data_IF_128912821634
#
_entry.id   IF_128912821634
#
_cell.length_a   1.000
_cell.length_b   1.000
_cell.length_c   1.000
_cell.angle_alpha   90.00
_cell.angle_beta   90.00
_cell.angle_gamma   90.00
#
_symmetry.space_group_name_H-M   'P 1'
#
loop_
_entity.id
_entity.type
_entity.pdbx_description
1 polymer ?
#
# COMPACT_ATOMS: atom_id res chain seq x y z
N UNK A 1 -17.19 25.18 -12.92
CA UNK A 1 -17.26 24.65 -11.85
C UNK A 1 -16.22 25.05 -11.37
N UNK A 2 -15.42 26.29 -10.47
CA UNK A 2 -14.54 26.39 -10.03
C UNK A 2 -13.95 25.32 -9.31
N UNK A 3 -12.92 24.49 -9.60
CA UNK A 3 -11.88 23.34 -8.59
C UNK A 3 -11.68 24.28 -7.94
N UNK A 4 -11.70 25.39 -6.83
CA UNK A 4 -10.90 25.51 -6.04
C UNK A 4 -9.47 24.47 -5.76
N UNK A 5 -8.62 25.08 -5.32
CA UNK A 5 -7.39 23.68 -5.33
C UNK A 5 -7.86 23.35 -4.18
N UNK A 6 -8.52 22.36 -3.33
CA UNK A 6 -9.42 22.16 -2.03
C UNK A 6 -8.69 20.47 -1.88
N UNK A 7 -8.08 20.96 -0.83
CA UNK A 7 -7.47 19.39 -0.35
C UNK A 7 -8.93 18.04 -0.47
N UNK A 8 -8.26 17.24 -1.06
CA UNK A 8 -9.27 16.13 -1.35
C UNK A 8 -9.63 15.32 -0.57
N UNK A 9 -10.41 15.77 0.26
CA UNK A 9 -11.05 15.22 1.71
C UNK A 9 -11.42 13.89 1.48
N UNK A 10 -12.34 13.82 0.58
CA UNK A 10 -12.80 12.48 -0.10
C UNK A 10 -11.60 11.13 0.19
N UNK A 11 -10.06 11.09 -1.07
CA UNK A 11 -9.31 10.72 -0.92
C UNK A 11 -8.74 10.65 0.40
N UNK A 12 -8.95 11.04 1.30
CA UNK A 12 -7.99 10.64 2.73
C UNK A 12 -9.14 9.85 3.28
N UNK A 13 -10.77 10.13 3.44
CA UNK A 13 -11.59 9.57 4.09
C UNK A 13 -11.31 8.23 3.42
N UNK A 14 -11.00 7.73 2.30
CA UNK A 14 -10.90 6.69 1.74
C UNK A 14 -9.69 5.73 2.22
N UNK A 15 -8.24 6.73 2.46
CA UNK A 15 -7.25 6.16 3.56
C UNK A 15 -7.58 5.82 4.64
N UNK A 16 -8.51 6.45 5.09
CA UNK A 16 -8.75 6.58 6.72
C UNK A 16 -9.37 5.03 7.27
N UNK A 17 -10.34 4.76 5.59
CA UNK A 17 -10.94 3.56 6.11
C UNK A 17 -10.01 2.04 5.78
N UNK A 18 -9.13 2.47 4.61
CA UNK A 18 -7.77 1.52 4.68
C UNK A 18 -7.04 1.35 5.37
N UNK A 19 -6.36 2.26 6.33
CA UNK A 19 -5.96 2.12 7.71
C UNK A 19 -6.65 1.28 8.55
N UNK A 20 -7.92 1.65 8.83
CA UNK A 20 -8.39 1.36 9.95
C UNK A 20 -8.93 -0.40 9.30
N UNK A 21 -8.94 -0.79 8.22
CA UNK A 21 -9.12 -1.91 7.97
C UNK A 21 -7.63 -3.41 8.13
N UNK A 22 -6.63 -2.10 7.74
CA UNK A 22 -5.57 -2.68 8.01
C UNK A 22 -4.88 -3.37 9.61
N UNK A 23 -5.23 -2.17 10.41
CA UNK A 23 -4.74 -2.01 11.99
C UNK A 23 -6.23 -3.39 12.31
N UNK A 24 -7.24 -3.04 12.02
CA UNK A 24 -7.78 -4.25 12.52
C UNK A 24 -7.70 -5.68 11.92
N UNK A 25 -7.28 -6.08 10.80
CA UNK A 25 -6.75 -7.42 10.54
C UNK A 25 -5.73 -7.72 11.01
N UNK A 26 -4.69 -6.83 11.40
CA UNK A 26 -3.25 -7.25 12.23
C UNK A 26 -3.53 -7.54 13.82
N UNK A 27 -4.40 -6.43 14.34
CA UNK A 27 -4.95 -6.81 15.77
C UNK A 27 -6.00 -7.40 16.21
N UNK A 28 -6.71 -7.58 15.51
CA UNK A 28 -7.79 -8.56 15.54
C UNK A 28 -8.97 -9.17 14.23
N UNK A 29 -7.64 -10.05 13.94
CA UNK A 29 -7.37 -11.05 12.93
C UNK A 29 -8.93 -12.47 12.68
N UNK A 30 -9.01 -12.91 13.46
CA UNK A 30 -10.38 -13.63 13.66
C UNK A 30 -11.54 -12.80 13.59
N UNK A 31 -11.45 -11.51 13.95
CA UNK A 31 -13.13 -11.11 13.64
C UNK A 31 -12.68 -10.12 12.31
N UNK A 32 -11.98 -9.81 11.39
CA UNK A 32 -11.54 -8.93 10.76
C UNK A 32 -10.30 -9.96 9.32
N UNK A 33 -10.68 -10.83 8.98
CA UNK A 33 -10.08 -11.65 8.31
C UNK A 33 -9.50 -11.01 7.22
N UNK A 34 -10.85 -9.93 6.60
CA UNK A 34 -10.67 -9.86 5.25
C UNK A 34 -9.68 -8.08 5.48
N UNK A 35 -9.31 -7.72 6.59
CA UNK A 35 -9.21 -6.08 6.63
C UNK A 35 -7.51 -6.36 5.74
N UNK A 36 -7.01 -7.11 5.45
CA UNK A 36 -6.20 -6.88 4.44
C UNK A 36 -6.41 -6.17 3.08
N UNK A 37 -7.73 -5.98 2.57
CA UNK A 37 -7.86 -5.61 1.22
C UNK A 37 -7.75 -4.23 1.54
N UNK A 38 -7.60 -3.40 2.79
CA UNK A 38 -7.30 -2.05 2.94
C UNK A 38 -5.71 -1.73 2.27
N UNK A 39 -5.23 -2.79 1.98
CA UNK A 39 -3.59 -2.88 1.53
C UNK A 39 -4.24 -2.45 -0.47
N UNK A 40 -5.05 -3.27 -0.36
CA UNK A 40 -5.60 -3.08 -2.17
C UNK A 40 -5.84 -2.07 -2.87
N UNK A 41 -6.73 -1.23 -1.46
CA UNK A 41 -7.25 -0.41 -1.75
C UNK A 41 -6.60 0.81 -1.88
N UNK A 42 -5.31 0.90 -1.34
CA UNK A 42 -3.90 1.61 -0.97
C UNK A 42 -3.17 1.34 -2.64
N UNK A 43 -3.03 0.70 -3.02
CA UNK A 43 -2.58 -0.01 -4.57
C UNK A 43 -3.61 1.43 -5.39
N UNK A 44 -4.80 1.33 -5.62
CA UNK A 44 -5.88 1.72 -6.31
C UNK A 44 -5.77 2.93 -6.31
N UNK A 45 -5.54 3.70 -5.36
CA UNK A 45 -5.66 5.00 -4.61
C UNK A 45 -3.71 5.59 -4.93
N UNK A 46 -3.11 4.94 -5.02
CA UNK A 46 -1.57 5.54 -5.71
C UNK A 46 -1.49 5.65 -7.02
N UNK A 47 -2.11 4.42 -7.63
CA UNK A 47 -2.58 4.40 -9.14
C UNK A 47 -3.19 5.86 -9.58
N UNK A 48 -4.42 5.69 -8.83
CA UNK A 48 -5.89 7.08 -9.36
C UNK A 48 -4.42 8.43 -9.26
N UNK A 49 -3.62 8.83 -7.72
CA UNK A 49 -3.48 9.73 -7.69
C UNK A 49 -1.89 10.06 -8.61
N UNK A 50 -1.05 9.16 -9.07
CA UNK A 50 0.14 9.28 -9.53
C UNK A 50 -0.17 9.64 -11.26
N UNK A 51 -1.61 8.98 -11.63
CA UNK A 51 -2.19 9.30 -12.42
C UNK A 51 -2.69 10.28 -12.67
N UNK A 52 -3.53 11.24 -11.74
CA UNK A 52 -3.71 12.75 -11.85
C UNK A 52 -2.77 13.42 -12.00
N UNK A 53 -1.54 13.32 -11.01
CA UNK A 53 -0.54 14.22 -11.47
C UNK A 53 0.10 14.22 -12.63
N UNK A 54 0.12 13.14 -13.17
CA UNK A 54 1.15 13.14 -14.91
C UNK A 54 0.39 13.55 -16.06
N UNK A 55 -1.13 13.07 -15.69
CA UNK A 55 -2.27 13.50 -16.46
C UNK A 55 -2.18 14.96 -16.88
N UNK A 56 -1.73 16.33 -15.84
CA UNK A 56 -1.50 17.09 -15.67
C UNK A 56 -0.59 18.24 -16.73
N UNK A 57 0.39 17.10 -17.12
CA UNK A 57 1.47 17.65 -17.96
C UNK A 57 1.35 16.93 -19.23
N UNK A 58 1.35 17.95 -20.55
CA UNK A 58 1.53 18.12 -21.74
C UNK A 58 1.95 16.64 -22.26
N UNK A 59 3.07 16.69 -22.14
CA UNK A 59 4.56 15.63 -22.12
C UNK A 59 5.23 15.23 -20.99
N UNK A 60 5.85 14.26 -21.25
CA UNK A 60 6.60 13.52 -19.89
C UNK A 60 8.22 13.29 -20.74
N UNK A 61 8.78 14.53 -20.13
CA UNK A 61 10.51 14.69 -20.51
C UNK A 61 11.23 13.95 -19.21
N UNK A 62 12.36 14.30 -19.36
CA UNK A 62 13.02 13.78 -18.24
C UNK A 62 13.16 14.69 -17.05
N UNK A 63 12.64 16.01 -17.44
CA UNK A 63 12.38 16.83 -15.98
C UNK A 63 11.15 16.47 -15.32
N UNK A 64 10.62 15.87 -16.26
CA UNK A 64 8.64 15.88 -15.13
C UNK A 64 8.99 14.28 -14.68
N UNK A 65 9.73 13.08 -15.38
CA UNK A 65 10.13 11.88 -14.50
C UNK A 65 11.32 12.38 -13.51
N UNK A 66 12.25 12.71 -13.50
CA UNK A 66 12.85 13.01 -11.90
C UNK A 66 12.00 13.87 -11.20
N UNK A 67 11.31 14.92 -11.32
CA UNK A 67 10.27 15.48 -10.48
C UNK A 67 9.08 15.00 -10.00
N UNK A 68 8.74 13.77 -10.47
CA UNK A 68 7.99 12.69 -10.32
C UNK A 68 8.93 11.69 -9.15
N UNK A 69 10.15 11.13 -9.52
CA UNK A 69 10.64 10.44 -8.46
C UNK A 69 10.84 11.07 -7.14
N UNK A 70 11.52 12.67 -7.28
CA UNK A 70 11.86 13.27 -6.16
C UNK A 70 10.65 13.81 -5.41
N UNK A 71 9.98 14.15 -5.55
CA UNK A 71 8.45 13.97 -4.53
C UNK A 71 8.24 12.23 -4.16
N UNK A 72 7.53 11.50 -4.51
CA UNK A 72 7.73 10.21 -3.74
C UNK A 72 9.16 10.15 -3.33
N UNK A 73 10.37 10.31 -3.33
CA UNK A 73 11.24 10.37 -2.85
C UNK A 73 11.10 11.29 -1.02
N UNK A 74 11.26 12.18 -1.27
CA UNK A 74 11.10 13.03 -0.08
C UNK A 74 9.35 13.11 0.70
N UNK A 75 8.42 12.23 0.21
CA UNK A 75 7.34 11.74 1.05
C UNK A 75 7.78 10.47 1.73
N UNK A 76 8.61 9.85 1.38
CA UNK A 76 8.17 7.89 1.43
C UNK A 76 9.54 7.70 2.47
N UNK A 77 10.69 8.05 2.21
CA UNK A 77 11.91 7.90 2.31
C UNK A 77 12.32 8.15 3.37
N UNK A 78 12.14 9.78 4.11
CA UNK A 78 12.71 10.21 5.52
C UNK A 78 11.35 9.52 6.61
N UNK A 79 10.38 9.21 6.92
CA UNK A 79 9.71 8.57 7.58
C UNK A 79 10.20 7.10 7.48
N UNK A 80 9.74 6.47 6.31
CA UNK A 80 10.68 4.75 6.10
C UNK A 80 11.68 4.51 6.92
N UNK A 81 12.55 5.56 6.42
CA UNK A 81 14.62 4.92 6.56
C UNK A 81 13.90 5.30 8.42
N UNK A 82 13.45 6.36 8.97
CA UNK A 82 13.54 6.70 10.42
C UNK A 82 12.74 5.08 11.65
N UNK A 83 11.55 5.20 10.48
CA UNK A 83 10.96 3.63 11.22
C UNK A 83 11.80 2.30 10.85
N UNK A 84 12.76 2.17 10.02
CA UNK A 84 13.84 0.82 9.75
C UNK A 84 14.73 1.02 10.52
N UNK A 85 15.22 2.38 11.40
CA UNK A 85 16.27 2.83 12.15
C UNK A 85 15.63 2.34 13.38
N UNK A 86 14.92 2.90 13.71
CA UNK A 86 14.38 2.55 14.82
C UNK A 86 13.65 1.10 15.26
N UNK A 87 13.33 0.25 14.45
CA UNK A 87 12.83 -0.98 14.71
C UNK A 87 14.03 -1.35 15.06
N UNK A 88 15.55 -1.71 13.65
CA UNK A 88 16.66 -2.07 14.03
C UNK A 88 17.40 -1.77 15.78
N UNK A 89 17.09 -0.67 15.80
CA UNK A 89 17.46 -0.68 17.71
C UNK A 89 16.75 -1.00 18.43
N UNK A 90 15.39 -0.72 18.39
CA UNK A 90 14.77 -1.44 19.37
C UNK A 90 14.69 -3.16 19.22
N UNK A 91 15.26 -3.95 18.18
CA UNK A 91 15.46 -5.23 17.41
C UNK A 91 16.82 -5.63 18.62
N UNK A 92 17.46 -4.88 18.46
CA UNK A 92 19.23 -5.06 19.47
C UNK A 92 18.61 -5.09 21.50
N UNK A 93 17.78 -4.28 21.30
CA UNK A 93 17.51 -4.48 23.42
C UNK A 93 16.57 -5.09 23.50
N UNK A 94 15.55 -5.55 22.63
CA UNK A 94 14.34 -6.04 23.32
C UNK A 94 14.80 -7.80 22.71
N UNK A 95 15.17 -8.20 21.52
CA UNK A 95 14.74 -9.36 20.74
C UNK A 95 16.09 -10.53 21.26
N UNK A 96 15.91 -11.54 21.40
CA UNK A 96 16.72 -12.44 21.71
C UNK A 96 17.75 -13.02 19.89
N UNK A 97 19.08 -13.06 20.55
CA UNK A 97 20.31 -13.04 19.52
C UNK A 97 19.62 -13.90 18.11
N UNK A 98 18.78 -15.13 17.99
CA UNK A 98 18.34 -15.58 16.51
C UNK A 98 17.29 -14.67 16.23
N UNK A 99 16.31 -13.91 16.72
CA UNK A 99 15.46 -13.06 16.68
C UNK A 99 16.38 -11.82 15.69
N UNK A 100 16.98 -11.34 16.31
CA UNK A 100 18.15 -10.00 15.99
C UNK A 100 18.78 -10.41 14.79
N UNK A 101 19.08 -11.70 14.71
CA UNK A 101 20.20 -12.14 13.31
C UNK A 101 18.79 -12.18 12.23
N UNK A 102 17.89 -12.76 12.50
CA UNK A 102 16.97 -12.62 11.20
C UNK A 102 15.92 -11.53 10.89
N UNK A 103 16.07 -10.61 12.19
CA UNK A 103 15.59 -9.26 11.71
C UNK A 103 16.62 -8.08 10.91
N UNK A 104 18.33 -8.45 11.11
CA UNK A 104 19.30 -7.56 10.51
C UNK A 104 19.09 -8.09 9.01
N UNK A 105 19.00 -9.73 8.37
CA UNK A 105 18.17 -9.77 6.85
C UNK A 105 17.21 -9.31 6.58
N UNK A 106 16.02 -9.76 7.55
CA UNK A 106 14.80 -8.65 6.93
C UNK A 106 14.94 -7.36 6.29
N UNK A 107 15.70 -5.95 7.32
CA UNK A 107 16.10 -4.86 7.26
C UNK A 107 16.51 -4.28 5.69
N UNK A 108 17.86 -5.35 5.37
CA UNK A 108 18.51 -5.53 4.22
C UNK A 108 17.34 -5.53 3.28
N UNK A 109 16.20 -6.37 3.19
CA UNK A 109 15.01 -6.29 1.95
C UNK A 109 14.45 -5.28 2.22
N UNK A 110 13.99 -4.76 3.65
CA UNK A 110 13.14 -3.24 3.66
C UNK A 110 13.74 -2.87 2.77
N UNK A 111 15.56 -2.50 2.87
CA UNK A 111 15.84 -0.76 2.69
C UNK A 111 15.96 -0.88 0.82
N UNK A 112 16.55 -2.35 0.11
CA UNK A 112 16.37 -2.27 -0.55
C UNK A 112 15.07 -2.05 -1.78
N UNK A 113 14.09 -2.34 -1.10
CA UNK A 113 12.49 -2.16 -1.09
C UNK A 113 12.30 -3.47 -1.87
N UNK A 114 12.61 -4.86 -1.42
CA UNK A 114 12.42 -6.43 -1.74
C UNK A 114 11.73 -7.11 -0.66
N UNK A 115 11.43 -6.89 0.09
CA UNK A 115 10.71 -7.32 1.56
C UNK A 115 9.21 -8.32 0.42
N UNK A 116 8.77 -7.80 -0.77
CA UNK A 116 8.20 -8.55 -1.25
C UNK A 116 8.55 -9.91 -1.66
N UNK A 117 9.68 -9.82 -2.10
CA UNK A 117 10.24 -10.85 -2.82
C UNK A 117 10.68 -12.36 -1.32
N UNK A 118 10.86 -11.50 -0.36
CA UNK A 118 11.58 -12.01 1.05
C UNK A 118 10.22 -13.00 1.48
N UNK A 119 8.92 -12.24 1.33
CA UNK A 119 7.42 -12.58 1.72
C UNK A 119 7.23 -13.65 0.72
N UNK A 120 7.35 -14.03 -0.54
CA UNK A 120 7.01 -14.89 -1.60
C UNK A 120 8.30 -16.05 -1.56
N UNK A 121 8.61 -16.52 -0.54
CA UNK A 121 9.73 -17.62 -0.46
C UNK A 121 8.63 -18.65 0.30
N UNK A 122 8.67 -19.79 -0.05
CA UNK A 122 7.88 -20.66 0.33
C UNK A 122 7.81 -21.35 1.93
N UNK A 123 9.44 -21.19 2.75
CA UNK A 123 9.92 -21.44 3.38
C UNK A 123 8.79 -20.81 4.67
N UNK A 124 8.65 -19.43 4.35
CA UNK A 124 8.52 -18.38 4.99
C UNK A 124 7.03 -17.28 4.62
N UNK A 125 6.54 -18.55 4.89
CA UNK A 125 4.57 -17.91 4.07
C UNK A 125 3.91 -16.97 4.61
N UNK A 126 3.63 -15.51 4.22
CA UNK A 126 3.52 -14.58 4.66
C UNK A 126 2.88 -14.76 5.93
N UNK A 127 1.50 -15.60 5.48
CA UNK A 127 0.54 -15.90 7.14
C UNK A 127 1.21 -16.26 7.82
N UNK A 128 1.80 -17.17 8.07
CA UNK A 128 2.79 -17.73 9.46
C UNK A 128 3.49 -16.59 9.93
N UNK A 129 4.17 -15.83 8.83
CA UNK A 129 5.09 -14.57 9.30
C UNK A 129 4.11 -13.52 10.19
N UNK A 130 3.05 -13.16 9.74
CA UNK A 130 1.87 -12.16 10.31
C UNK A 130 1.60 -13.21 11.47
N UNK A 131 0.90 -14.28 11.62
CA UNK A 131 0.63 -14.60 12.73
C UNK A 131 1.20 -14.93 13.97
N UNK A 132 2.76 -15.31 13.80
CA UNK A 132 4.14 -15.48 14.71
C UNK A 132 4.65 -14.19 15.07
N UNK A 133 4.07 -12.89 13.98
CA UNK A 133 4.99 -11.79 14.51
C UNK A 133 6.07 -11.30 15.15
N UNK A 134 7.19 -12.29 14.37
CA UNK A 134 8.91 -12.04 14.88
C UNK A 134 9.38 -11.08 13.86
N UNK A 135 8.98 -10.61 12.98
CA UNK A 135 9.60 -10.06 11.77
C UNK A 135 9.09 -8.64 11.80
N UNK A 136 9.90 -7.83 11.91
CA UNK A 136 9.38 -5.92 12.23
C UNK A 136 9.38 -5.41 11.27
N UNK A 137 9.28 -5.98 9.85
CA UNK A 137 9.35 -5.40 8.66
C UNK A 137 8.67 -6.23 7.65
N UNK A 138 8.30 -7.56 8.29
CA UNK A 138 7.10 -8.03 7.38
C UNK A 138 5.99 -7.08 6.68
N UNK A 139 5.28 -6.20 7.32
CA UNK A 139 4.46 -5.35 6.26
C UNK A 139 4.91 -4.55 5.79
N UNK A 140 6.03 -4.24 5.51
CA UNK A 140 6.73 -3.70 4.54
C UNK A 140 6.88 -3.67 2.97
N UNK A 141 6.46 -5.65 2.99
CA UNK A 141 6.10 -6.12 1.57
C UNK A 141 5.04 -5.00 0.40
N UNK A 142 4.17 -4.60 1.41
CA UNK A 142 3.39 -3.47 0.53
C UNK A 142 3.78 -2.60 -0.07
N UNK A 143 4.62 -1.76 0.76
CA UNK A 143 5.39 -0.40 0.49
C UNK A 143 6.30 -0.82 -0.75
N UNK A 144 7.03 -1.86 -0.51
CA UNK A 144 8.19 -2.11 -1.36
C UNK A 144 7.55 -2.43 -3.15
N UNK A 145 6.22 -3.20 -2.62
CA UNK A 145 5.31 -2.68 -3.92
C UNK A 145 4.93 -1.67 -4.53
N UNK A 146 4.24 -0.94 -3.70
CA UNK A 146 4.38 0.47 -3.80
C UNK A 146 5.55 1.34 -4.97
N UNK A 147 6.43 1.19 -4.21
CA UNK A 147 7.86 1.63 -4.40
C UNK A 147 8.36 0.88 -6.17
N UNK A 148 8.43 -0.55 -6.08
CA UNK A 148 8.27 -1.00 -7.79
C UNK A 148 7.80 -0.23 -8.83
N UNK A 149 6.18 -0.36 -8.24
CA UNK A 149 4.74 0.12 -9.42
C UNK A 149 5.21 2.05 -9.55
N UNK A 150 6.09 2.43 -8.48
CA UNK A 150 6.51 4.21 -8.67
C UNK A 150 7.67 3.89 -9.68
N UNK A 151 8.64 2.96 -9.72
CA UNK A 151 9.92 2.98 -10.23
C UNK A 151 9.38 2.72 -11.86
N UNK A 152 8.17 1.87 -12.61
CA UNK A 152 7.66 1.57 -14.11
C UNK A 152 7.07 2.54 -14.49
N UNK A 153 5.83 3.30 -13.35
CA UNK A 153 4.62 4.18 -13.67
C UNK A 153 5.05 5.13 -14.60
N UNK A 154 5.96 6.15 -14.18
CA UNK A 154 6.38 7.34 -15.61
C UNK A 154 6.74 6.67 -16.84
N UNK A 155 6.96 5.54 -17.28
CA UNK A 155 7.47 4.28 -18.52
C UNK A 155 6.33 3.96 -19.04
N UNK A 156 5.30 3.40 -18.02
CA UNK A 156 4.13 3.37 -18.98
C UNK A 156 2.87 4.61 -19.07
N UNK A 157 3.20 5.41 -18.41
CA UNK A 157 2.34 6.65 -18.69
C UNK A 157 2.83 7.40 -19.73
N UNK A 158 4.38 7.81 -20.29
CA UNK A 158 4.92 7.90 -21.46
C UNK A 158 4.25 7.19 -23.02
N UNK A 159 4.25 6.01 -22.30
CA UNK A 159 3.24 4.73 -23.83
C UNK A 159 1.98 5.62 -23.78
N UNK A 160 1.44 5.42 -22.52
CA UNK A 160 0.22 6.03 -22.93
C UNK A 160 -0.31 7.08 -23.54
N UNK A 161 0.62 8.54 -23.02
CA UNK A 161 0.42 9.89 -23.47
C UNK A 161 1.07 9.71 -25.35
N UNK A 162 2.15 8.90 -25.95
CA UNK A 162 2.50 8.51 -27.31
C UNK A 162 1.42 8.08 -28.07
N UNK A 163 0.52 7.91 -27.57
CA UNK A 163 -0.30 7.06 -28.65
C UNK A 163 -1.73 7.92 -28.91
N UNK A 164 -2.37 7.12 -29.49
CA UNK A 164 -4.09 7.75 -29.56
C UNK A 164 -4.61 7.07 -28.75
N UNK A 165 -5.62 7.89 -28.18
CA UNK A 165 -6.69 7.96 -27.27
C UNK A 165 -6.96 6.27 -27.04
N UNK A 166 -7.56 5.85 -28.27
CA UNK A 166 -8.06 4.39 -28.62
C UNK A 166 -6.98 3.46 -28.11
N UNK A 167 -5.68 3.74 -28.57
CA UNK A 167 -5.15 2.66 -28.53
C UNK A 167 -3.93 2.71 -27.03
N UNK A 168 -4.34 4.19 -26.01
CA UNK A 168 -3.64 4.48 -24.93
C UNK A 168 -4.60 3.27 -23.94
N UNK A 169 -6.15 3.36 -23.88
CA UNK A 169 -7.26 2.79 -23.60
C UNK A 169 -6.94 1.08 -23.47
N UNK A 170 -6.87 0.95 -24.95
CA UNK A 170 -6.30 -0.32 -25.15
C UNK A 170 -5.07 -1.01 -24.39
N UNK A 171 -3.84 -0.20 -24.48
CA UNK A 171 -3.07 -0.65 -23.89
C UNK A 171 -3.09 -0.80 -22.34
N UNK A 172 -3.55 -0.02 -21.37
CA UNK A 172 -4.08 -0.02 -20.00
C UNK A 172 -5.16 -1.40 -20.14
N UNK A 173 -5.95 -1.83 -20.39
CA UNK A 173 -6.96 -2.81 -20.08
C UNK A 173 -6.13 -4.30 -20.57
N UNK A 174 -5.24 -3.82 -21.69
CA UNK A 174 -4.28 -5.39 -21.70
C UNK A 174 -3.67 -5.31 -20.88
N UNK A 175 -2.89 -4.31 -20.24
CA UNK A 175 -2.11 -4.52 -18.91
C UNK A 175 -2.10 -5.10 -17.75
N UNK A 176 -3.89 -4.22 -17.77
CA UNK A 176 -4.54 -4.84 -16.23
C UNK A 176 -5.01 -5.92 -16.34
N UNK A 177 -5.65 -6.55 -17.73
CA UNK A 177 -5.88 -7.73 -18.15
C UNK A 177 -4.90 -8.93 -17.80
N UNK A 178 -3.91 -8.66 -18.41
CA UNK A 178 -2.35 -9.56 -18.49
C UNK A 178 -2.25 -10.05 -16.64
N UNK A 179 -1.98 -8.54 -16.19
CA UNK A 179 -1.67 -8.81 -14.90
C UNK A 179 -2.52 -9.48 -13.79
N UNK A 180 -4.04 -9.20 -13.76
CA UNK A 180 -5.37 -10.04 -13.40
C UNK A 180 -4.91 -11.51 -13.93
N UNK A 181 -4.61 -11.82 -15.05
CA UNK A 181 -4.70 -13.49 -15.70
C UNK A 181 -3.45 -13.94 -14.45
N UNK A 182 -2.41 -13.19 -14.43
CA UNK A 182 -1.20 -13.76 -13.74
C UNK A 182 -1.28 -13.44 -12.12
N UNK A 183 -2.43 -12.70 -11.53
CA UNK A 183 -2.68 -13.02 -9.93
C UNK A 183 -3.42 -14.29 -10.32
N UNK A 184 -4.54 -14.65 -11.16
CA UNK A 184 -5.51 -15.72 -10.77
C UNK A 184 -4.65 -16.87 -11.46
N UNK A 185 -3.30 -16.86 -12.10
CA UNK A 185 -2.85 -18.35 -12.42
C UNK A 185 -1.97 -18.94 -11.60
N UNK A 186 -1.28 -17.56 -10.86
CA UNK A 186 0.02 -18.15 -10.40
C UNK A 186 -0.52 -18.33 -8.89
N UNK A 187 0.59 -19.51 -8.58
CA UNK A 187 0.47 -19.33 -6.92
C UNK A 187 -0.39 -18.37 -6.31
N UNK A 188 -0.98 -18.69 -4.88
CA UNK A 188 -1.46 -17.31 -3.98
C UNK A 188 -0.38 -16.66 -3.52
N UNK A 189 0.58 -17.54 -3.22
CA UNK A 189 1.66 -16.69 -2.34
C UNK A 189 2.52 -16.12 -3.31
N UNK A 190 3.14 -16.09 -4.46
CA UNK A 190 2.75 -15.37 -6.05
C UNK A 190 2.57 -14.09 -5.86
N UNK A 191 1.10 -14.29 -6.52
CA UNK A 191 0.63 -13.65 -6.56
C UNK A 191 -0.01 -12.53 -5.64
N UNK A 192 0.34 -12.68 -4.28
CA UNK A 192 -0.27 -11.89 -3.21
C UNK A 192 1.26 -11.20 -3.48
N UNK A 193 2.35 -11.13 -3.52
CA UNK A 193 3.82 -10.47 -3.31
C UNK A 193 4.33 -9.90 -4.44
N UNK A 194 3.44 -10.52 -6.02
CA UNK A 194 4.77 -9.56 -7.25
C UNK A 194 3.75 -8.61 -7.82
N UNK A 195 4.57 -7.71 -8.28
CA UNK A 195 3.96 -6.18 -8.80
C UNK A 195 3.72 -6.59 -9.94
N UNK A 196 4.04 -7.50 -11.23
CA UNK A 196 3.37 -7.42 -11.97
C UNK A 196 2.05 -8.24 -11.86
N UNK A 197 1.64 -8.73 -10.89
CA UNK A 197 0.53 -9.95 -10.67
C UNK A 197 -0.60 -8.94 -10.06
N UNK A 198 0.15 -7.79 -9.37
CA UNK A 198 -0.55 -6.83 -8.58
C UNK A 198 -0.81 -5.19 -9.51
N UNK A 199 -0.18 -5.68 -10.13
CA UNK A 199 -0.55 -3.96 -11.54
C UNK A 199 -1.96 -3.87 -11.66
N UNK A 200 -2.74 -4.80 -11.92
CA UNK A 200 -3.90 -4.64 -12.28
C UNK A 200 -4.92 -3.58 -11.26
N UNK A 201 -4.61 -3.78 -10.06
CA UNK A 201 -5.07 -2.62 -9.25
C UNK A 201 -4.66 -1.36 -9.08
N UNK A 202 -3.55 -1.15 -9.51
CA UNK A 202 -2.53 0.47 -9.71
C UNK A 202 -3.33 0.99 -11.45
N UNK A 203 -3.82 0.21 -12.30
CA UNK A 203 -4.11 0.43 -13.35
C UNK A 203 -5.65 0.37 -13.64
N UNK A 204 -6.46 -0.29 -12.41
CA UNK A 204 -7.71 0.73 -12.35
C UNK A 204 -8.04 1.99 -11.66
N UNK A 205 -7.31 2.54 -10.61
CA UNK A 205 -6.80 3.64 -10.65
C UNK A 205 -6.66 4.50 -11.17
N UNK A 206 -6.26 4.29 -12.57
CA UNK A 206 -6.45 5.35 -13.96
C UNK A 206 -7.64 5.85 -14.17
N UNK A 207 -8.53 4.34 -14.57
CA UNK A 207 -9.61 4.50 -15.30
C UNK A 207 -10.58 5.26 -13.94
N UNK A 208 -10.44 5.39 -13.07
CA UNK A 208 -11.32 6.37 -11.63
C UNK A 208 -12.45 5.71 -12.08
N UNK A 209 -13.42 4.40 -12.72
CA UNK A 209 -14.26 3.73 -12.79
C UNK A 209 -14.23 2.79 -11.64
N UNK A 210 -13.38 2.02 -11.05
CA UNK A 210 -13.00 1.63 -9.80
C UNK A 210 -12.82 2.03 -8.42
N UNK A 211 -12.25 3.26 -9.01
CA UNK A 211 -12.20 4.14 -7.62
C UNK A 211 -14.13 4.45 -7.24
N UNK A 212 -14.56 4.42 -8.53
CA UNK A 212 -16.45 4.76 -8.50
C UNK A 212 -17.04 3.59 -8.17
N UNK A 213 -16.50 2.16 -7.92
CA UNK A 213 -16.99 1.22 -7.34
C UNK A 213 -16.70 0.44 -6.29
N UNK A 214 -15.69 1.05 -5.73
CA UNK A 214 -15.39 0.62 -3.90
C UNK A 214 -15.99 2.00 -3.28
N UNK A 215 -15.58 3.26 -3.97
CA UNK A 215 -16.32 4.43 -3.64
C UNK A 215 -17.47 4.25 -4.22
N UNK A 216 -18.12 3.39 -5.13
CA UNK A 216 -19.62 3.16 -6.12
C UNK A 216 -20.09 2.53 -4.91
N UNK A 217 -19.73 1.16 -4.34
CA UNK A 217 -20.79 0.94 -3.03
C UNK A 217 -21.52 1.82 -2.00
N UNK A 218 -20.68 3.15 -2.11
CA UNK A 218 -21.12 4.19 -1.26
C UNK A 218 -21.58 5.62 -2.19
N UNK A 219 -22.10 5.23 -3.57
CA UNK A 219 -21.88 6.09 -4.17
C UNK A 219 -23.16 5.66 -5.01
N UNK A 220 -24.02 4.82 -5.60
CA UNK A 220 -24.31 3.66 -6.08
C UNK A 220 -25.79 3.68 -5.29
N UNK A 221 -25.52 3.15 -3.57
CA UNK A 221 -26.18 4.06 -2.67
C UNK A 221 -26.47 5.87 -2.56
N UNK A 222 -27.14 6.15 -3.27
CA UNK A 222 -27.33 7.19 -3.78
C UNK A 222 -28.04 8.13 -2.30
N UNK A 223 -26.72 8.42 -1.26
CA UNK A 223 -27.03 9.40 -0.06
C UNK A 223 -25.83 10.14 -0.32
N UNK A 224 -26.14 11.56 -0.76
CA UNK A 224 -25.37 13.04 -0.51
C UNK A 224 -24.58 13.12 0.87
N UNK A 225 -24.99 12.18 2.24
CA UNK A 225 -24.47 11.96 3.09
C UNK A 225 -23.34 11.37 3.43
N UNK A 226 -22.86 9.84 2.45
CA UNK A 226 -21.67 9.38 2.40
C UNK A 226 -20.95 9.91 2.19
N UNK A 227 -20.66 10.99 1.47
CA UNK A 227 -19.56 11.94 0.96
C UNK A 227 -19.33 12.65 2.29
N UNK A 228 -20.25 13.55 3.06
CA UNK A 228 -20.11 14.23 4.08
C UNK A 228 -19.32 13.20 5.11
N UNK A 229 -19.50 11.70 5.30
CA UNK A 229 -18.97 10.88 6.85
C UNK A 229 -17.05 10.84 6.07
N UNK A 230 -16.92 10.49 4.62
CA UNK A 230 -15.53 10.50 4.03
C UNK A 230 -15.09 11.67 4.65
N UNK A 231 -15.60 13.13 4.04
CA UNK A 231 -15.16 14.30 4.06
C UNK A 231 -15.10 14.78 6.10
N UNK A 232 -15.29 14.02 6.75
CA UNK A 232 -15.28 14.58 8.01
C UNK A 232 -14.15 15.12 8.65
N UNK A 233 -13.42 16.09 9.27
CA UNK A 233 -12.57 16.28 9.99
C UNK A 233 -12.00 15.19 10.70
N UNK A 234 -12.65 14.01 11.09
CA UNK A 234 -11.73 13.06 12.09
C UNK A 234 -10.86 12.17 10.90
N UNK A 235 -12.18 11.33 9.57
CA UNK A 235 -11.45 10.77 8.46
C UNK A 235 -10.60 11.69 7.84
N UNK A 236 -10.42 12.88 7.37
CA UNK A 236 -9.58 13.19 6.91
C UNK A 236 -8.28 13.15 7.74
N UNK A 237 -8.36 13.94 8.83
CA UNK A 237 -6.80 13.53 9.85
C UNK A 237 -6.85 11.88 9.86
N UNK A 238 -7.25 11.31 10.10
CA UNK A 238 -7.16 9.76 10.38
C UNK A 238 -6.37 9.12 8.60
N UNK A 239 -6.76 9.65 7.31
CA UNK A 239 -6.36 9.79 6.03
C UNK A 239 -4.87 10.59 6.11
N UNK A 240 -4.76 11.75 6.83
CA UNK A 240 -2.86 12.12 6.70
C UNK A 240 -2.13 11.23 7.38
N UNK A 241 -2.96 10.49 8.10
CA UNK A 241 -1.83 10.17 9.35
C UNK A 241 -1.49 8.68 9.01
N UNK A 242 -2.18 8.53 7.51
CA UNK A 242 -2.22 6.55 7.17
C UNK A 242 -1.12 6.11 7.25
N UNK A 243 -0.09 6.77 5.89
CA UNK A 243 1.05 6.30 5.84
C UNK A 243 1.93 6.14 7.11
N UNK A 244 1.91 7.33 8.02
CA UNK A 244 2.83 7.32 9.60
C UNK A 244 2.18 5.94 10.42
N UNK A 245 1.20 5.81 10.53
CA UNK A 245 0.27 4.44 11.28
C UNK A 245 0.70 3.14 10.46
N UNK A 246 0.38 2.81 9.20
CA UNK A 246 1.03 2.11 8.43
C UNK A 246 2.44 1.59 8.74
N UNK A 247 3.58 2.28 8.84
CA UNK A 247 4.60 2.39 9.38
C UNK A 247 5.11 1.72 10.43
N UNK A 248 4.44 2.34 11.67
CA UNK A 248 4.44 2.27 12.49
C UNK A 248 3.81 0.98 13.09
N UNK A 249 2.92 0.65 12.93
CA UNK A 249 2.02 -0.66 13.72
C UNK A 249 1.82 -1.59 13.77
N UNK A 250 3.01 -2.18 12.77
CA UNK A 250 3.68 -3.47 12.67
C UNK A 250 4.80 -3.47 13.65
N UNK A 251 5.86 -2.85 13.89
CA UNK A 251 7.02 -2.95 14.45
C UNK A 251 6.41 -2.88 16.12
N UNK A 252 5.21 -2.18 16.71
CA UNK A 252 4.83 -1.88 18.04
C UNK A 252 4.02 -3.88 18.13
N UNK A 253 3.32 -3.70 17.15
CA UNK A 253 2.64 -4.87 17.47
C UNK A 253 3.31 -6.11 17.19
N UNK A 254 4.47 -6.12 17.08
CA UNK A 254 5.97 -7.28 16.59
C UNK A 254 6.20 -6.90 18.37
N UNK A 255 6.69 -6.15 19.06
CA UNK A 255 7.33 -5.73 19.70
C UNK A 255 6.45 -6.57 20.97
N UNK A 256 5.33 -5.97 21.45
CA UNK A 256 4.02 -6.36 22.51
C UNK A 256 3.46 -7.91 22.41
N UNK A 257 3.60 -8.30 20.72
CA UNK A 257 3.58 -9.48 21.20
C UNK A 257 4.78 -10.89 21.35
N UNK A 258 5.79 -10.15 21.31
CA UNK A 258 7.35 -10.84 21.92
C UNK A 258 7.23 -10.54 23.26
N UNK A 259 7.14 -9.27 23.70
CA UNK A 259 6.90 -9.29 25.21
C UNK A 259 5.78 -9.46 26.20
N UNK A 260 4.84 -10.06 25.69
CA UNK A 260 3.82 -10.58 25.93
C UNK A 260 2.60 -11.49 25.10
N UNK A 261 3.75 -12.93 25.34
CA UNK A 261 3.40 -13.79 24.24
C UNK A 261 1.86 -14.45 25.00
N UNK A 262 1.44 -14.01 26.11
CA UNK A 262 0.23 -14.80 27.05
C UNK A 262 -1.03 -13.91 26.82
N UNK A 263 -0.67 -12.28 26.37
CA UNK A 263 -1.56 -11.34 26.44
C UNK A 263 -2.07 -11.64 24.92
N UNK A 264 -1.80 -12.34 24.48
CA UNK A 264 -2.75 -12.59 22.79
C UNK A 264 -4.26 -11.19 23.12
N UNK A 265 -4.75 -10.50 22.58
CA UNK A 265 -5.42 -9.76 22.61
C UNK A 265 -6.92 -10.53 21.81
N UNK A 266 -6.84 -11.69 21.81
CA UNK A 266 -7.81 -12.58 21.97
C UNK A 266 -8.08 -12.98 23.82
N UNK A 267 -8.02 -12.10 24.66
CA UNK A 267 -8.64 -12.81 26.03
C UNK A 267 -9.19 -11.12 26.32
N UNK A 268 -9.89 -10.10 25.59
CA UNK A 268 -9.91 -8.56 25.54
C UNK A 268 -10.90 -8.55 24.35
N UNK A 269 -12.22 -9.92 24.99
CA UNK A 269 -13.35 -9.78 24.20
C UNK A 269 -13.92 -10.60 24.98
#
# INVERSE_FOLDING_TARGET
MNVSDGHRSDLQGIRAVSIVAVLAFHFYGERFPNGYVGVDQFFVLSGFLMSMMLERKKRLGSREIMQFYYRRVRRILPSYLLVVLLSLIASRFIFIQYLQASNWESAVYALTFTTNIKAADSIRNYLRMVTKASDLFTHTWSIALEMQFYLIFPFIFIVYKSICARLAYLFLVAAGSISLLFYIFLPSLYAFNMVHARLWQFVLGKHGTVCTFLTGGLILFHSPDSTSILSSKCFTYLGELSYSLYLVHWPIYTILKIQFPDNTMSEFV
#
